data_IF_594875330974
#
_entry.id   IF_594875330974
#
_cell.length_a   1.000
_cell.length_b   1.000
_cell.length_c   1.000
_cell.angle_alpha   90.00
_cell.angle_beta   90.00
_cell.angle_gamma   90.00
#
_symmetry.space_group_name_H-M   'P 1'
#
loop_
_entity.id
_entity.type
_entity.pdbx_description
1 polymer ?
#
# COMPACT_ATOMS: atom_id res chain seq x y z
N UNK A 1 11.99 0.10 -22.93
CA UNK A 1 12.08 1.26 -21.50
C UNK A 1 12.66 0.66 -20.37
N UNK A 2 14.16 0.02 -20.19
CA UNK A 2 14.63 -0.30 -19.11
C UNK A 2 14.34 0.29 -17.92
N UNK A 3 13.03 -0.39 -16.82
CA UNK A 3 12.91 0.29 -15.60
C UNK A 3 14.52 0.32 -15.03
N UNK A 4 15.17 1.17 -14.55
CA UNK A 4 16.23 1.20 -13.85
C UNK A 4 15.86 0.36 -12.24
N UNK A 5 16.57 -0.65 -12.25
CA UNK A 5 16.22 -1.21 -10.96
C UNK A 5 16.17 -0.12 -9.92
N UNK A 6 14.98 0.14 -9.37
CA UNK A 6 14.64 0.13 -7.90
C UNK A 6 15.39 -0.27 -6.58
N UNK A 7 16.12 -0.05 -5.97
CA UNK A 7 17.09 -0.59 -5.27
C UNK A 7 16.30 -0.31 -3.95
N UNK A 8 15.37 -1.16 -3.28
CA UNK A 8 14.45 -1.34 -2.26
C UNK A 8 15.85 -1.38 -1.53
N UNK A 9 15.71 -1.14 0.15
CA UNK A 9 16.27 -0.76 0.95
C UNK A 9 15.68 -1.66 2.31
N UNK A 10 16.10 -2.51 2.68
CA UNK A 10 15.22 -3.84 3.46
C UNK A 10 15.08 -2.85 4.64
N UNK A 11 14.09 -3.12 5.43
CA UNK A 11 13.99 -2.08 6.57
C UNK A 11 15.19 -2.58 7.70
N UNK A 12 15.40 -3.74 7.75
CA UNK A 12 16.49 -4.20 8.72
C UNK A 12 17.85 -3.80 8.36
N UNK A 13 18.29 -3.41 7.64
CA UNK A 13 19.50 -2.98 6.73
C UNK A 13 19.80 -1.43 8.19
N UNK A 14 20.88 -1.36 8.07
CA UNK A 14 21.51 -0.34 9.94
C UNK A 14 21.67 0.81 8.99
N UNK A 15 21.30 1.63 10.06
CA UNK A 15 21.25 2.97 10.15
C UNK A 15 22.70 3.60 8.88
N UNK A 16 23.74 3.34 9.07
CA UNK A 16 24.19 3.73 8.35
C UNK A 16 24.37 3.37 6.72
N UNK A 17 24.03 2.11 6.59
CA UNK A 17 23.74 1.62 5.51
C UNK A 17 23.02 2.23 4.87
N UNK A 18 21.80 2.56 5.32
CA UNK A 18 20.57 3.44 4.93
C UNK A 18 20.61 5.00 4.63
N UNK A 19 21.51 5.78 5.82
CA UNK A 19 22.23 6.48 5.10
C UNK A 19 23.05 7.37 3.64
N UNK A 20 23.77 6.19 4.17
CA UNK A 20 24.49 5.87 2.42
C UNK A 20 23.32 5.62 1.21
N UNK A 21 22.74 5.38 1.20
CA UNK A 21 21.90 4.62 0.27
C UNK A 21 21.39 6.13 0.12
N UNK A 22 20.08 6.45 1.11
CA UNK A 22 19.69 7.86 0.97
C UNK A 22 20.48 9.17 0.18
N UNK A 23 21.73 9.32 0.77
CA UNK A 23 22.49 10.00 0.00
C UNK A 23 22.72 9.89 -1.67
N UNK A 24 22.81 8.66 -1.63
CA UNK A 24 23.15 8.56 -3.02
C UNK A 24 21.25 8.73 -3.85
N UNK A 25 20.45 8.49 -3.31
CA UNK A 25 19.25 8.39 -3.91
C UNK A 25 18.71 9.89 -4.64
N UNK A 26 18.02 10.00 -5.64
CA UNK A 26 17.35 11.03 -6.30
C UNK A 26 16.34 11.36 -5.40
N UNK A 27 15.72 11.00 -5.07
CA UNK A 27 14.26 10.71 -4.32
C UNK A 27 13.71 9.84 -3.32
N UNK A 28 13.57 10.05 -2.17
CA UNK A 28 12.90 9.54 -0.82
C UNK A 28 11.68 9.03 -1.06
N UNK A 29 10.92 7.67 -1.35
CA UNK A 29 10.09 7.15 -1.58
C UNK A 29 9.29 6.96 -0.01
N UNK A 30 8.41 6.69 1.03
CA UNK A 30 8.57 6.59 2.31
C UNK A 30 6.97 5.61 1.88
N UNK A 31 6.89 3.97 2.24
CA UNK A 31 5.91 3.54 2.20
C UNK A 31 4.64 3.39 3.20
N UNK A 32 5.56 3.90 4.27
CA UNK A 32 4.99 4.32 5.70
C UNK A 32 5.39 5.63 6.30
N UNK A 33 4.48 6.23 6.93
CA UNK A 33 4.64 7.05 7.47
C UNK A 33 5.89 7.45 8.78
N UNK A 34 7.69 7.87 8.47
CA UNK A 34 8.38 7.59 9.33
C UNK A 34 9.22 9.37 9.47
N UNK A 35 8.55 9.81 10.53
CA UNK A 35 9.53 11.24 11.09
C UNK A 35 11.21 11.18 11.00
N UNK A 36 11.72 10.15 11.35
CA UNK A 36 12.98 10.12 11.33
C UNK A 36 13.69 9.89 9.79
N UNK A 37 12.95 9.22 8.93
CA UNK A 37 13.49 8.85 7.80
C UNK A 37 13.26 10.27 6.68
N UNK A 38 12.37 10.87 7.10
CA UNK A 38 11.99 11.83 6.73
C UNK A 38 12.68 13.41 6.83
N UNK A 39 12.77 13.52 8.06
CA UNK A 39 14.14 14.16 8.87
C UNK A 39 14.90 13.98 7.96
N UNK A 40 15.89 12.66 8.14
CA UNK A 40 16.97 12.26 7.90
C UNK A 40 17.11 12.90 6.14
N UNK A 41 16.33 12.47 5.44
CA UNK A 41 16.24 12.70 3.74
C UNK A 41 16.43 14.21 3.25
N UNK A 42 15.62 14.98 4.32
CA UNK A 42 15.62 16.43 4.32
C UNK A 42 17.15 17.40 4.43
N UNK A 43 18.15 16.39 5.72
CA UNK A 43 18.80 16.78 6.06
C UNK A 43 20.41 16.29 5.02
N UNK A 44 19.92 15.29 3.69
CA UNK A 44 20.16 15.28 2.49
C UNK A 44 20.03 16.08 1.54
N UNK A 45 19.12 17.30 1.26
CA UNK A 45 18.53 18.04 0.44
C UNK A 45 17.56 17.43 -0.41
N UNK A 46 16.92 15.95 0.13
CA UNK A 46 16.14 15.04 -0.91
C UNK A 46 14.93 15.70 -0.84
N UNK A 47 14.25 15.36 -2.11
CA UNK A 47 12.91 15.73 -1.94
C UNK A 47 12.48 13.94 -1.47
N UNK A 48 11.03 14.09 -0.88
CA UNK A 48 10.68 13.22 -0.24
C UNK A 48 8.73 12.69 -0.41
N UNK A 49 8.68 11.74 -0.79
CA UNK A 49 7.51 11.27 -1.36
C UNK A 49 6.66 10.47 0.05
N UNK A 50 5.61 10.51 0.41
CA UNK A 50 4.96 9.55 1.48
C UNK A 50 3.53 8.67 0.90
N UNK A 51 3.37 7.48 1.17
CA UNK A 51 2.42 6.80 0.91
C UNK A 51 1.60 6.66 2.33
N UNK A 52 -0.14 7.25 1.91
CA UNK A 52 -1.07 7.10 2.93
C UNK A 52 -1.85 5.35 2.82
N UNK A 53 -1.19 4.20 3.00
CA UNK A 53 -1.05 3.69 3.03
C UNK A 53 -2.34 3.01 4.34
N UNK A 54 -2.27 3.48 5.42
CA UNK A 54 -2.67 3.24 6.62
C UNK A 54 -3.46 4.42 7.24
N UNK A 55 -4.21 5.06 6.54
CA UNK A 55 -4.89 6.39 6.85
C UNK A 55 -6.12 6.10 6.92
N UNK A 56 -7.09 6.54 7.64
CA UNK A 56 -6.63 8.38 7.70
C UNK A 56 -5.62 8.51 9.49
N UNK A 57 -4.99 9.01 9.42
CA UNK A 57 -4.23 9.49 10.17
C UNK A 57 -5.15 11.19 11.70
N UNK A 58 -4.55 10.76 12.57
CA UNK A 58 -4.30 11.90 13.38
C UNK A 58 -3.85 12.96 13.07
N UNK A 59 -4.66 14.08 13.17
CA UNK A 59 -3.66 15.28 12.74
C UNK A 59 -2.14 16.10 13.13
N UNK A 60 -2.01 15.53 14.90
CA UNK A 60 -0.91 15.39 15.29
C UNK A 60 0.41 14.75 14.83
N UNK A 61 0.12 13.44 13.83
CA UNK A 61 0.60 13.02 12.64
C UNK A 61 1.40 14.06 12.02
N UNK A 62 0.46 14.62 11.34
CA UNK A 62 0.56 15.48 10.27
C UNK A 62 1.70 16.51 10.06
N UNK A 63 1.34 16.98 11.83
CA UNK A 63 2.09 18.37 12.17
C UNK A 63 3.18 18.06 12.72
N UNK A 64 3.54 16.70 12.86
CA UNK A 64 4.89 16.34 13.02
C UNK A 64 5.88 16.08 11.94
N UNK A 65 5.48 15.91 10.55
CA UNK A 65 6.11 15.37 9.95
C UNK A 65 5.89 15.96 8.25
N UNK A 66 4.86 17.28 8.30
CA UNK A 66 4.17 17.57 7.03
C UNK A 66 5.87 18.35 6.60
N UNK A 67 6.41 18.96 7.20
CA UNK A 67 7.29 20.10 6.61
C UNK A 67 8.38 19.20 6.43
N UNK A 68 8.90 18.10 6.19
CA UNK A 68 9.62 16.97 5.75
C UNK A 68 9.23 16.27 4.85
N UNK A 69 7.35 16.37 4.27
CA UNK A 69 7.30 15.58 3.51
C UNK A 69 6.56 16.93 2.09
N UNK A 70 7.37 16.13 0.78
CA UNK A 70 7.06 16.91 -0.51
C UNK A 70 5.74 16.96 -0.92
N UNK A 71 5.41 15.59 -1.17
CA UNK A 71 4.00 15.30 -1.69
C UNK A 71 3.84 13.96 -1.28
N UNK A 72 2.59 13.78 -0.48
CA UNK A 72 1.85 12.39 -0.10
C UNK A 72 0.96 11.83 -1.92
N UNK A 73 1.14 10.29 -1.55
CA UNK A 73 0.22 9.48 -2.12
C UNK A 73 -0.66 9.16 -1.58
N UNK A 74 -2.18 9.09 -2.24
CA UNK A 74 -3.49 8.36 -1.84
C UNK A 74 -3.12 7.32 -2.44
N UNK A 75 -3.65 6.09 -1.97
CA UNK A 75 -4.04 4.91 -2.93
C UNK A 75 -5.31 5.12 -3.50
N UNK A 76 -5.94 5.84 -2.92
CA UNK A 76 -7.45 6.19 -3.76
C UNK A 76 -7.91 7.76 -3.53
N UNK A 77 -9.31 8.23 -4.17
CA UNK A 77 -9.67 9.35 -3.90
C UNK A 77 -10.58 9.57 -2.93
N UNK A 78 -11.09 8.15 -2.01
CA UNK A 78 -11.22 8.15 -0.64
C UNK A 78 -10.22 8.74 0.26
N UNK A 79 -9.60 8.54 0.07
CA UNK A 79 -8.26 8.47 1.42
C UNK A 79 -7.37 9.93 0.70
N UNK A 80 -7.86 10.60 -0.02
CA UNK A 80 -7.35 11.90 -0.74
C UNK A 80 -8.50 13.19 0.02
N UNK A 81 -9.57 12.51 0.08
CA UNK A 81 -10.72 13.27 0.81
C UNK A 81 -10.94 13.20 2.30
N UNK A 82 -10.15 12.24 2.62
CA UNK A 82 -10.37 11.81 4.35
C UNK A 82 -8.85 13.21 4.74
N UNK A 83 -8.05 13.34 4.09
CA UNK A 83 -6.79 13.47 4.17
C UNK A 83 -6.43 15.09 4.16
N UNK A 84 -7.35 15.55 2.97
CA UNK A 84 -6.71 16.84 2.42
C UNK A 84 -7.36 18.15 3.07
N UNK A 85 -8.20 17.74 4.51
CA UNK A 85 -8.27 18.96 5.21
C UNK A 85 -7.33 18.95 6.10
N UNK A 86 -6.15 18.14 6.58
CA UNK A 86 -5.25 17.85 7.31
C UNK A 86 -4.02 18.34 6.65
N UNK A 87 -3.82 17.78 5.63
CA UNK A 87 -2.52 18.21 4.67
C UNK A 87 -2.18 19.29 3.88
N UNK A 88 -3.71 19.37 3.26
CA UNK A 88 -3.72 20.51 1.91
C UNK A 88 -3.84 19.77 0.68
N UNK A 89 -5.23 20.13 -0.20
CA UNK A 89 -4.78 19.32 -1.14
C UNK A 89 -4.62 19.31 -2.38
N UNK A 90 -3.47 20.44 -2.31
CA UNK A 90 -2.37 20.73 -3.15
C UNK A 90 -0.91 19.71 -2.74
N UNK A 91 -1.04 19.25 -1.88
CA UNK A 91 0.07 18.44 -1.60
C UNK A 91 -0.18 16.53 -1.55
N UNK A 92 -1.53 16.87 -1.76
CA UNK A 92 -1.93 15.09 -2.29
C UNK A 92 -2.45 14.45 -3.92
N UNK A 93 -1.56 13.65 -4.08
CA UNK A 93 -1.53 13.19 -5.27
C UNK A 93 -2.54 11.66 -5.36
N UNK A 94 -3.27 11.50 -6.30
CA UNK A 94 -3.69 9.75 -6.35
C UNK A 94 -2.90 9.02 -7.17
N UNK A 95 -2.42 8.06 -6.79
CA UNK A 95 -2.12 6.78 -7.41
C UNK A 95 -2.45 5.30 -6.73
N UNK A 96 -3.69 4.78 -7.48
CA UNK A 96 -4.22 3.93 -7.34
C UNK A 96 -3.08 2.86 -7.33
N UNK A 97 -3.54 1.32 -6.38
CA UNK A 97 -2.70 0.25 -6.56
C UNK A 97 -2.70 -0.47 -8.08
N UNK A 98 -1.85 -0.61 -8.46
CA UNK A 98 -1.50 -1.49 -9.76
C UNK A 98 -1.77 -3.41 -8.93
N UNK A 99 -2.11 -4.09 -10.22
CA UNK A 99 -1.41 -5.59 -10.05
C UNK A 99 -0.67 -6.09 -11.04
N UNK A 100 0.08 -7.29 -10.79
CA UNK A 100 0.91 -7.77 -11.44
C UNK A 100 -0.16 -8.76 -12.91
N UNK A 101 -0.30 -7.97 -14.00
CA UNK A 101 -1.05 -8.83 -15.01
C UNK A 101 -0.22 -10.33 -15.34
N UNK A 102 0.77 -10.34 -15.45
CA UNK A 102 1.35 -11.81 -15.33
C UNK A 102 1.10 -12.72 -14.73
N UNK A 103 0.87 -12.32 -13.32
CA UNK A 103 1.33 -12.99 -12.51
C UNK A 103 -0.34 -13.30 -12.29
N UNK A 104 -1.16 -12.21 -12.34
CA UNK A 104 -2.71 -12.08 -12.03
C UNK A 104 -3.58 -12.39 -13.71
N UNK A 105 -3.14 -13.33 -14.26
CA UNK A 105 -3.96 -13.82 -15.27
C UNK A 105 -5.22 -14.90 -15.56
N UNK A 106 -5.74 -14.96 -16.44
CA UNK A 106 -7.32 -15.77 -16.48
C UNK A 106 -6.38 -16.98 -17.44
N UNK A 107 -5.12 -17.17 -17.71
CA UNK A 107 -4.42 -18.36 -18.37
C UNK A 107 -4.61 -19.30 -17.69
N UNK A 108 -5.15 -19.90 -16.66
CA UNK A 108 -5.20 -21.29 -15.74
C UNK A 108 -6.50 -21.44 -16.21
N UNK A 109 -7.46 -22.74 -16.41
CA UNK A 109 -8.60 -22.42 -16.52
C UNK A 109 -9.22 -22.89 -14.96
N UNK A 110 -9.91 -23.07 -14.68
CA UNK A 110 -10.75 -22.49 -13.44
C UNK A 110 -11.22 -24.44 -13.28
N UNK A 111 -11.44 -24.89 -14.01
CA UNK A 111 -11.83 -26.50 -14.00
C UNK A 111 -10.18 -27.35 -13.10
N UNK A 112 -9.30 -26.93 -13.71
CA UNK A 112 -7.98 -26.94 -13.14
C UNK A 112 -7.63 -26.75 -11.34
N UNK A 113 -7.72 -25.89 -11.05
CA UNK A 113 -8.17 -25.11 -9.40
C UNK A 113 -8.81 -26.33 -9.29
N UNK A 114 -9.96 -26.70 -9.96
CA UNK A 114 -11.17 -26.81 -9.11
C UNK A 114 -10.59 -28.37 -8.60
N UNK A 115 -10.16 -29.49 -9.50
CA UNK A 115 -9.38 -30.59 -9.93
C UNK A 115 -8.30 -30.73 -8.52
N UNK A 116 -7.63 -29.92 -8.74
CA UNK A 116 -6.73 -29.62 -7.49
C UNK A 116 -6.90 -29.52 -6.05
N UNK A 117 -8.29 -28.87 -5.99
CA UNK A 117 -9.15 -28.61 -4.28
C UNK A 117 -10.01 -29.73 -4.45
N UNK A 118 -10.15 -30.22 -5.07
CA UNK A 118 -11.46 -31.58 -4.84
C UNK A 118 -12.80 -30.44 -5.02
N UNK A 119 -12.97 -29.54 -6.06
CA UNK A 119 -14.18 -28.72 -5.74
C UNK A 119 -15.08 -29.35 -7.20
N UNK A 120 -16.38 -29.49 -6.91
CA UNK A 120 -17.64 -30.19 -7.91
C UNK A 120 -16.99 -28.94 -9.34
N UNK A 121 -17.19 -29.16 -10.27
CA UNK A 121 -17.10 -28.37 -11.93
C UNK A 121 -18.14 -27.66 -11.44
N UNK A 122 -19.27 -28.34 -11.22
CA UNK A 122 -20.54 -27.62 -11.21
C UNK A 122 -21.05 -26.43 -10.03
N UNK A 123 -19.87 -26.33 -9.41
CA UNK A 123 -20.35 -25.95 -7.66
C UNK A 123 -20.10 -24.38 -7.67
N UNK A 124 -20.99 -23.40 -7.44
CA UNK A 124 -20.94 -22.43 -7.30
C UNK A 124 -19.63 -21.86 -5.69
N UNK A 125 -18.67 -21.11 -6.61
CA UNK A 125 -17.65 -21.03 -5.84
C UNK A 125 -17.70 -19.86 -5.18
N UNK A 126 -17.41 -19.13 -3.83
CA UNK A 126 -17.10 -17.68 -3.49
C UNK A 126 -15.96 -17.65 -3.00
N UNK A 127 -15.33 -16.56 -3.30
CA UNK A 127 -14.00 -16.72 -2.87
C UNK A 127 -13.96 -15.36 -1.54
N UNK A 128 -13.59 -15.86 -0.58
CA UNK A 128 -12.98 -14.89 0.07
C UNK A 128 -11.40 -14.63 0.45
N UNK A 129 -10.29 -13.01 0.23
CA UNK A 129 -9.09 -13.12 0.87
C UNK A 129 -8.97 -11.91 0.98
N UNK A 130 -8.64 -12.27 2.16
CA UNK A 130 -7.53 -10.94 2.99
C UNK A 130 -7.20 -11.78 4.52
N UNK A 131 -6.68 -10.34 5.46
CA UNK A 131 -6.30 -11.31 6.70
C UNK A 131 -7.58 -11.21 7.46
N UNK A 132 -7.65 -12.41 8.16
CA UNK A 132 -8.61 -12.26 9.28
C UNK A 132 -8.08 -11.59 10.55
N UNK A 133 -9.58 -9.94 10.65
CA UNK A 133 -9.03 -9.25 11.42
C UNK A 133 -10.86 -8.54 10.97
N UNK A 134 -10.79 -7.76 12.78
CA UNK A 134 -12.36 -7.05 12.69
C UNK A 134 -12.78 -5.92 11.43
N UNK A 135 -11.57 -5.65 10.77
CA UNK A 135 -11.93 -4.37 9.53
C UNK A 135 -12.67 -4.96 8.38
N UNK A 136 -12.16 -6.29 8.25
CA UNK A 136 -12.62 -7.16 7.26
C UNK A 136 -13.50 -7.77 7.34
N UNK A 137 -14.43 -8.07 8.38
CA UNK A 137 -15.71 -8.45 8.35
C UNK A 137 -15.94 -9.77 7.95
N UNK A 138 -15.17 -10.88 8.30
CA UNK A 138 -15.23 -11.96 8.23
C UNK A 138 -16.66 -12.79 8.39
N UNK A 139 -17.22 -12.16 9.58
CA UNK A 139 -18.46 -13.13 10.12
C UNK A 139 -19.55 -12.41 9.29
N UNK A 140 -19.46 -11.02 8.68
CA UNK A 140 -20.72 -10.78 7.82
C UNK A 140 -20.73 -11.51 6.48
N UNK A 141 -19.41 -12.12 6.09
CA UNK A 141 -19.41 -12.87 4.84
C UNK A 141 -19.90 -14.36 5.14
N UNK A 142 -19.52 -14.85 6.57
CA UNK A 142 -20.04 -16.56 6.96
C UNK A 142 -21.51 -15.86 6.86
N UNK A 143 -22.03 -14.83 7.31
CA UNK A 143 -23.54 -14.89 7.84
C UNK A 143 -24.36 -15.07 6.38
N UNK A 144 -23.89 -14.30 5.78
CA UNK A 144 -24.15 -13.84 4.05
C UNK A 144 -24.11 -15.02 3.21
N UNK A 145 -23.93 -16.39 3.62
CA UNK A 145 -24.05 -17.84 3.13
C UNK A 145 -25.91 -18.15 3.63
N UNK A 146 -26.12 -17.73 2.55
CA UNK A 146 -28.13 -17.96 2.30
C UNK A 146 -28.16 -19.79 2.97
N UNK A 147 -28.78 -19.91 3.96
CA UNK A 147 -29.13 -21.28 4.84
C UNK A 147 -30.32 -21.43 3.67
N UNK A 148 -29.95 -21.96 2.48
CA UNK A 148 -30.90 -22.63 1.89
C UNK A 148 -31.65 -23.95 2.98
N UNK A 149 -33.15 -23.92 2.56
CA UNK A 149 -33.37 -25.30 3.37
C UNK A 149 -33.32 -26.07 2.65
#
# INVERSE_FOLDING_TARGET
MTYRRLRVIPPYVDRFVKAKAMRKADIVHLNSLSIELAKKAKTFGKPVIAVLHTAPFPEEVYNSIDDYIDVYVAPSNFTRQSEEAKIGSNKIVVIHHGVDMELFNPRIPKEEARRRFGIPLNAKVILWIDRISLEKDLETFIRSRGVHP
#
